data_IF_983060578340
#
_entry.id   IF_983060578340
#
_cell.length_a   1.000
_cell.length_b   1.000
_cell.length_c   1.000
_cell.angle_alpha   90.00
_cell.angle_beta   90.00
_cell.angle_gamma   90.00
#
_symmetry.space_group_name_H-M   'P 1'
#
loop_
_entity.id
_entity.type
_entity.pdbx_description
1 polymer ?
#
# COMPACT_ATOMS: atom_id res chain seq x y z
N UNK A 1 5.18 -31.59 -0.54
CA UNK A 1 5.48 -30.30 -1.02
C UNK A 1 4.10 -30.69 -2.09
N UNK A 2 3.04 -29.51 -1.99
CA UNK A 2 2.51 -29.64 -3.24
C UNK A 2 3.44 -28.11 -4.07
N UNK A 3 3.72 -28.83 -5.10
CA UNK A 3 4.16 -28.17 -5.96
C UNK A 3 3.39 -26.50 -6.80
N UNK A 4 4.32 -25.69 -7.14
CA UNK A 4 3.84 -24.18 -8.00
C UNK A 4 2.60 -24.31 -8.81
N UNK A 5 2.50 -25.54 -9.49
CA UNK A 5 1.37 -25.87 -10.83
C UNK A 5 0.37 -26.63 -9.99
N UNK A 6 0.43 -27.55 -8.83
CA UNK A 6 -0.65 -27.79 -7.96
C UNK A 6 -1.39 -26.80 -7.44
N UNK A 7 -0.95 -25.51 -7.10
CA UNK A 7 -1.41 -24.28 -6.60
C UNK A 7 -2.33 -23.36 -7.67
N UNK A 8 -1.83 -23.38 -8.52
CA UNK A 8 -2.40 -22.97 -9.93
C UNK A 8 -3.57 -23.78 -10.91
N UNK A 9 -3.67 -25.14 -10.42
CA UNK A 9 -4.37 -25.86 -11.03
C UNK A 9 -5.61 -25.64 -9.71
N UNK A 10 -5.07 -25.50 -8.07
CA UNK A 10 -6.16 -25.23 -7.12
C UNK A 10 -6.90 -24.08 -7.43
N UNK A 11 -6.03 -23.15 -7.65
CA UNK A 11 -6.76 -21.69 -8.08
C UNK A 11 -7.95 -21.43 -9.14
N UNK A 12 -7.85 -22.41 -9.98
CA UNK A 12 -8.98 -22.48 -11.51
C UNK A 12 -10.12 -22.93 -10.91
N UNK A 13 -9.83 -24.16 -10.19
CA UNK A 13 -10.66 -25.50 -9.65
C UNK A 13 -11.38 -25.59 -8.62
N UNK A 14 -10.92 -24.92 -7.47
CA UNK A 14 -11.38 -24.79 -6.08
C UNK A 14 -12.86 -24.69 -5.72
N UNK A 15 -13.44 -24.00 -6.94
CA UNK A 15 -15.11 -23.63 -6.09
C UNK A 15 -15.89 -24.67 -6.57
N UNK A 16 -15.51 -25.79 -7.14
CA UNK A 16 -16.17 -27.02 -7.12
C UNK A 16 -15.61 -27.92 -6.21
N UNK A 17 -14.48 -28.23 -5.17
CA UNK A 17 -14.02 -29.00 -4.51
C UNK A 17 -13.95 -28.56 -3.03
N UNK A 18 -13.60 -27.29 -2.90
CA UNK A 18 -13.46 -26.75 -1.67
C UNK A 18 -13.87 -25.92 -1.47
N UNK A 19 -14.51 -25.73 0.10
CA UNK A 19 -14.77 -24.55 0.84
C UNK A 19 -13.69 -23.16 0.68
N UNK A 20 -14.18 -22.11 0.70
CA UNK A 20 -13.01 -20.87 0.50
C UNK A 20 -12.57 -20.94 1.51
N UNK A 21 -12.85 -21.15 3.47
CA UNK A 21 -11.95 -21.46 4.34
C UNK A 21 -10.56 -22.24 3.96
N UNK A 22 -10.88 -23.65 3.82
CA UNK A 22 -9.80 -24.47 3.53
C UNK A 22 -8.85 -24.25 2.20
N UNK A 23 -9.37 -22.86 1.04
CA UNK A 23 -8.68 -22.61 0.60
C UNK A 23 -7.83 -21.74 0.56
N UNK A 24 -7.99 -20.75 1.74
CA UNK A 24 -7.72 -19.79 2.38
C UNK A 24 -6.33 -20.12 3.32
N UNK A 25 -7.00 -21.47 3.71
CA UNK A 25 -5.85 -22.27 4.94
C UNK A 25 -4.68 -22.78 3.60
N UNK A 26 -4.89 -23.31 2.38
CA UNK A 26 -3.97 -23.71 1.61
C UNK A 26 -3.01 -22.86 1.36
N UNK A 27 -3.49 -21.46 1.03
CA UNK A 27 -2.93 -20.16 0.60
C UNK A 27 -2.16 -19.95 1.40
N UNK A 28 -2.64 -19.66 2.54
CA UNK A 28 -1.53 -19.19 3.86
C UNK A 28 -0.35 -20.29 3.82
N UNK A 29 -0.35 -21.46 3.93
CA UNK A 29 0.29 -22.67 4.06
C UNK A 29 1.42 -22.50 2.98
N UNK A 30 1.06 -22.27 1.57
CA UNK A 30 1.59 -22.22 0.20
C UNK A 30 2.68 -20.60 0.46
N UNK A 31 2.14 -19.71 0.65
CA UNK A 31 3.34 -18.90 1.11
C UNK A 31 4.11 -18.38 2.07
N UNK A 32 3.91 -19.82 3.09
CA UNK A 32 5.26 -19.59 3.78
C UNK A 32 6.18 -20.48 2.86
N UNK A 33 6.39 -21.04 1.52
CA UNK A 33 7.68 -21.02 0.97
C UNK A 33 8.38 -20.66 0.58
N UNK A 34 9.59 -20.51 0.35
CA UNK A 34 11.26 -20.27 -0.16
C UNK A 34 10.97 -19.91 -1.30
N UNK A 35 10.40 -20.97 -2.30
CA UNK A 35 10.26 -20.61 -3.50
C UNK A 35 9.54 -19.77 -4.13
N UNK A 36 9.46 -18.22 -4.87
CA UNK A 36 9.00 -17.23 -5.63
C UNK A 36 7.95 -17.77 -6.35
N UNK A 37 7.71 -18.94 -7.55
CA UNK A 37 6.95 -19.54 -8.01
C UNK A 37 5.60 -19.88 -6.89
N UNK A 38 5.90 -20.33 -5.97
CA UNK A 38 4.87 -20.59 -4.86
C UNK A 38 4.13 -19.69 -3.90
N UNK A 39 5.00 -18.50 -3.80
CA UNK A 39 4.38 -17.42 -3.11
C UNK A 39 3.56 -16.61 -3.84
N UNK A 40 3.80 -16.27 -5.20
CA UNK A 40 3.00 -15.93 -6.39
C UNK A 40 1.81 -16.66 -6.56
N UNK A 41 1.95 -18.04 -6.58
CA UNK A 41 0.73 -18.83 -7.00
C UNK A 41 -0.28 -18.63 -5.62
N UNK A 42 0.26 -18.99 -4.45
CA UNK A 42 -0.58 -18.87 -2.90
C UNK A 42 -1.16 -17.13 -2.98
N UNK A 43 -0.35 -16.52 -3.56
CA UNK A 43 -0.92 -15.02 -3.45
C UNK A 43 -2.40 -14.79 -4.78
N UNK A 44 -2.27 -15.43 -6.18
CA UNK A 44 -3.27 -15.63 -6.76
C UNK A 44 -4.33 -16.18 -6.22
N UNK A 45 -4.28 -17.53 -5.34
CA UNK A 45 -4.99 -18.43 -4.59
C UNK A 45 -5.64 -17.72 -3.90
N UNK A 46 -5.54 -17.03 -3.10
CA UNK A 46 -5.87 -15.96 -2.08
C UNK A 46 -6.38 -14.69 -2.45
N UNK A 47 -5.87 -14.23 -3.38
CA UNK A 47 -7.10 -13.13 -3.85
C UNK A 47 -8.21 -13.82 -4.91
N UNK A 48 -8.36 -15.46 -5.00
CA UNK A 48 -9.14 -15.75 -5.73
C UNK A 48 -10.62 -16.08 -4.64
N UNK A 49 -10.23 -16.30 -3.48
CA UNK A 49 -10.88 -16.68 -2.40
C UNK A 49 -11.97 -14.93 -1.81
N UNK A 50 -10.66 -13.94 -2.31
CA UNK A 50 -11.64 -12.91 -1.29
C UNK A 50 -12.96 -12.57 -1.96
N UNK A 51 -13.36 -12.44 -3.06
CA UNK A 51 -15.10 -12.35 -3.64
C UNK A 51 -15.91 -12.74 -2.53
N UNK A 52 -15.34 -13.96 -1.60
CA UNK A 52 -16.45 -14.89 -0.94
C UNK A 52 -15.90 -14.49 0.25
N UNK A 53 -15.52 -13.36 0.60
CA UNK A 53 -14.75 -12.95 2.34
C UNK A 53 -16.34 -13.30 3.02
N UNK A 54 -17.29 -13.15 3.03
CA UNK A 54 -18.44 -13.36 3.96
C UNK A 54 -18.40 -14.83 4.31
N UNK A 55 -17.32 -15.42 3.58
CA UNK A 55 -17.54 -17.21 4.41
C UNK A 55 -16.36 -17.28 5.04
N UNK A 56 -15.25 -16.37 5.04
CA UNK A 56 -14.02 -16.52 5.52
C UNK A 56 -14.08 -15.23 7.22
N UNK A 57 -13.12 -16.21 7.99
CA UNK A 57 -13.25 -15.30 9.36
C UNK A 57 -12.27 -14.14 9.02
N UNK A 58 -12.47 -13.14 10.09
CA UNK A 58 -11.12 -11.66 10.27
C UNK A 58 -10.02 -12.08 9.70
N UNK A 59 -9.46 -12.84 10.47
CA UNK A 59 -7.79 -13.04 10.44
C UNK A 59 -7.52 -14.01 8.68
N UNK A 60 -8.40 -15.08 7.98
CA UNK A 60 -8.61 -15.22 6.96
C UNK A 60 -8.33 -14.23 5.53
N UNK A 61 -9.36 -13.40 5.83
CA UNK A 61 -9.55 -12.43 5.07
C UNK A 61 -8.22 -11.51 5.17
N UNK A 62 -7.51 -11.10 6.68
CA UNK A 62 -6.46 -10.25 6.64
C UNK A 62 -5.37 -10.85 5.70
N UNK A 63 -5.15 -12.02 6.49
CA UNK A 63 -3.99 -12.44 5.63
C UNK A 63 -4.34 -12.87 4.29
N UNK A 64 -5.00 -13.25 3.28
CA UNK A 64 -5.18 -13.27 2.05
C UNK A 64 -4.62 -11.51 1.28
N UNK A 65 -5.59 -10.90 2.27
CA UNK A 65 -5.43 -9.26 1.86
C UNK A 65 -3.64 -9.14 2.10
N UNK A 66 -3.19 -9.77 3.00
CA UNK A 66 -1.76 -9.47 3.58
C UNK A 66 -0.91 -10.27 2.14
N UNK A 67 -0.91 -11.42 2.22
CA UNK A 67 -0.88 -11.91 1.00
C UNK A 67 -0.36 -10.88 -0.63
N UNK A 68 -1.85 -10.87 -0.91
CA UNK A 68 -1.70 -9.75 -1.86
C UNK A 68 -0.80 -8.51 -2.20
N UNK A 69 -1.05 -8.19 -0.73
CA UNK A 69 0.30 -6.37 -0.93
C UNK A 69 1.46 -6.95 -0.76
N UNK A 70 1.87 -7.90 -0.31
CA UNK A 70 3.49 -9.22 -0.62
C UNK A 70 3.65 -9.10 -1.82
N UNK A 71 2.80 -9.20 -2.75
CA UNK A 71 2.94 -9.32 -4.07
C UNK A 71 3.02 -7.95 -5.21
N UNK A 72 2.17 -7.37 -5.02
CA UNK A 72 2.07 -5.84 -5.96
C UNK A 72 1.12 -5.09 -5.00
N UNK A 73 1.41 -3.41 -5.56
CA UNK A 73 0.19 -2.69 -5.12
C UNK A 73 -0.90 -3.17 -5.76
N UNK A 74 -0.89 -3.37 -7.33
CA UNK A 74 -2.18 -3.91 -8.49
C UNK A 74 -2.85 -5.50 -7.70
N UNK A 75 -2.20 -6.04 -7.03
CA UNK A 75 -2.58 -6.98 -6.50
C UNK A 75 -3.30 -6.72 -5.15
N UNK A 76 -2.88 -6.14 -4.18
CA UNK A 76 -3.84 -5.29 -3.19
C UNK A 76 -4.75 -4.36 -3.56
N UNK A 77 -4.80 -3.72 -4.53
CA UNK A 77 -6.13 -2.96 -5.27
C UNK A 77 -7.32 -4.19 -5.89
N UNK A 78 -6.92 -5.14 -6.17
CA UNK A 78 -7.75 -6.03 -6.84
C UNK A 78 -8.45 -6.93 -5.41
N UNK A 79 -7.31 -7.19 -4.33
CA UNK A 79 -7.91 -7.69 -3.79
C UNK A 79 -8.42 -6.67 -2.42
N UNK A 80 -8.65 -5.67 -2.53
CA UNK A 80 -9.75 -4.97 -1.89
C UNK A 80 -10.84 -4.24 -2.39
N UNK A 81 -11.08 -4.35 -3.71
CA UNK A 81 -12.33 -3.90 -4.24
C UNK A 81 -12.92 -5.47 -4.40
N UNK A 82 -12.17 -6.68 -4.21
CA UNK A 82 -12.92 -8.22 -4.40
C UNK A 82 -13.78 -8.25 -2.63
N UNK A 83 -13.15 -7.66 -1.73
CA UNK A 83 -13.49 -7.48 -0.37
C UNK A 83 -15.10 -6.72 -0.11
N UNK A 84 -14.64 -5.56 -0.54
CA UNK A 84 -15.82 -4.55 -1.31
C UNK A 84 -17.05 -5.02 -1.59
N UNK A 85 -16.90 -5.47 -2.59
CA UNK A 85 -18.14 -5.91 -3.51
C UNK A 85 -19.02 -7.53 -2.65
N UNK A 86 -18.32 -8.12 -2.02
CA UNK A 86 -18.43 -9.26 -1.48
C UNK A 86 -19.21 -8.45 -0.11
N UNK A 87 -18.47 -7.33 0.29
CA UNK A 87 -19.37 -6.94 1.61
C UNK A 87 -20.94 -5.81 1.38
N UNK A 88 -20.73 -5.21 0.32
CA UNK A 88 -22.20 -4.87 -0.64
C UNK A 88 -23.05 -6.27 -1.03
N UNK A 89 -22.95 -7.48 -0.82
CA UNK A 89 -23.51 -8.68 -1.42
C UNK A 89 -24.09 -9.00 0.08
N UNK A 90 -23.17 -9.90 1.08
CA UNK A 90 -23.49 -10.98 1.85
C UNK A 90 -23.37 -10.39 3.41
N UNK A 91 -22.24 -9.28 3.20
CA UNK A 91 -21.68 -8.69 4.53
C UNK A 91 -20.20 -9.47 4.94
N UNK A 92 -19.37 -8.21 5.22
CA UNK A 92 -18.26 -8.72 5.49
C UNK A 92 -17.81 -8.20 7.25
N UNK A 93 -16.78 -8.87 7.87
CA UNK A 93 -16.49 -8.24 9.33
C UNK A 93 -16.17 -7.31 9.46
N UNK A 94 -16.30 -6.01 10.21
CA UNK A 94 -15.95 -4.28 9.85
C UNK A 94 -14.65 -4.45 10.28
N UNK A 95 -14.02 -5.43 10.97
CA UNK A 95 -11.91 -5.48 11.32
C UNK A 95 -11.44 -5.34 9.58
N UNK A 96 -12.26 -6.53 9.13
CA UNK A 96 -11.48 -6.69 7.23
C UNK A 96 -11.79 -5.08 6.85
N UNK A 97 -12.89 -4.48 6.87
CA UNK A 97 -13.24 -3.25 6.45
C UNK A 97 -12.34 -2.12 6.70
N UNK A 98 -12.23 -1.99 7.89
CA UNK A 98 -11.04 -1.26 8.42
C UNK A 98 -9.54 -1.03 8.08
N UNK A 99 -9.14 -2.05 7.36
CA UNK A 99 -7.88 -2.81 6.64
C UNK A 99 -7.98 -2.16 5.87
N UNK A 100 -9.28 -2.77 4.85
CA UNK A 100 -9.35 -2.04 4.09
C UNK A 100 -9.45 -1.36 3.31
N UNK A 101 -9.82 -0.17 3.83
CA UNK A 101 -9.88 1.37 4.06
C UNK A 101 -8.57 1.67 4.58
N UNK A 102 -7.56 1.35 5.34
CA UNK A 102 -6.59 1.40 5.63
C UNK A 102 -5.35 1.20 4.43
N UNK A 103 -5.54 -0.06 3.78
CA UNK A 103 -4.82 -0.30 2.65
C UNK A 103 -5.29 1.25 1.18
N UNK A 104 -6.70 1.03 0.99
CA UNK A 104 -6.81 2.55 0.31
C UNK A 104 -5.89 3.75 0.53
N UNK A 105 -5.60 4.18 2.13
CA UNK A 105 -4.69 5.18 2.05
C UNK A 105 -3.50 4.80 2.05
N UNK A 106 -2.79 3.67 2.63
CA UNK A 106 -1.68 3.37 2.07
C UNK A 106 -1.01 3.66 0.52
N UNK A 107 -1.90 3.06 -0.78
CA UNK A 107 -1.89 2.90 -1.90
C UNK A 107 -1.66 3.99 -2.57
N UNK A 108 -2.92 4.90 -1.53
CA UNK A 108 -2.75 6.70 -1.93
C UNK A 108 -1.77 7.32 -1.72
N UNK A 109 -1.18 7.71 -0.50
CA UNK A 109 0.17 7.93 -0.10
C UNK A 109 1.24 7.62 -0.59
N UNK A 110 1.25 5.94 -1.52
CA UNK A 110 2.31 5.64 -2.28
C UNK A 110 2.52 6.19 -2.88
N UNK A 111 0.99 6.38 -4.28
CA UNK A 111 1.53 6.70 -4.98
C UNK A 111 1.38 8.29 -5.29
N UNK A 112 0.95 8.90 -4.46
CA UNK A 112 1.15 10.96 -4.14
C UNK A 112 3.21 10.67 -4.20
N UNK A 113 3.86 10.20 -3.23
CA UNK A 113 5.11 9.74 -3.41
C UNK A 113 5.67 9.63 -4.45
N UNK A 114 4.98 8.74 -5.16
CA UNK A 114 6.05 8.60 -6.31
C UNK A 114 5.61 9.19 -7.62
N UNK A 115 4.93 10.29 -7.83
CA UNK A 115 4.47 11.46 -8.55
C UNK A 115 5.23 12.95 -8.31
N UNK A 116 6.00 12.80 -7.01
CA UNK A 116 6.80 13.99 -6.93
C UNK A 116 7.76 14.18 -8.18
N UNK A 117 8.37 15.58 -8.56
CA UNK A 117 9.19 15.01 -9.85
C UNK A 117 10.59 15.83 -8.72
N UNK A 118 11.44 14.95 -9.27
CA UNK A 118 12.78 14.90 -9.05
C UNK A 118 13.40 16.14 -9.94
N UNK A 119 13.33 17.14 -9.01
CA UNK A 119 14.07 18.04 -9.47
C UNK A 119 15.88 17.56 -9.10
N UNK A 120 16.17 17.18 -9.63
CA UNK A 120 17.87 16.89 -9.87
C UNK A 120 18.36 18.17 -10.20
N UNK A 121 18.52 18.94 -8.96
CA UNK A 121 19.71 20.12 -9.09
C UNK A 121 21.24 19.49 -9.42
N UNK A 122 21.67 19.14 -10.73
CA UNK A 122 22.55 18.82 -11.06
C UNK A 122 23.76 20.03 -10.53
N UNK A 123 24.09 20.37 -9.22
CA UNK A 123 25.37 20.87 -9.24
C UNK A 123 26.68 20.83 -10.25
N UNK A 124 26.76 20.75 -11.53
CA UNK A 124 27.95 20.93 -12.14
C UNK A 124 28.70 22.01 -11.46
N UNK A 125 29.75 21.57 -10.32
CA UNK A 125 30.89 22.25 -9.89
C UNK A 125 31.72 22.56 -11.01
N UNK A 126 31.90 23.48 -11.55
CA UNK A 126 33.39 23.37 -12.45
C UNK A 126 34.87 23.29 -12.00
N UNK A 127 35.72 22.31 -11.83
CA UNK A 127 36.79 22.32 -11.11
C UNK A 127 37.85 23.46 -11.39
N UNK A 128 38.23 24.34 -11.45
CA UNK A 128 39.13 25.28 -11.77
C UNK A 128 40.67 25.49 -10.79
N UNK A 129 41.55 25.02 -10.87
CA UNK A 129 42.86 24.95 -10.09
C UNK A 129 43.73 25.82 -10.55
N UNK A 130 44.89 26.78 -9.55
CA UNK A 130 44.83 27.59 -9.04
C UNK A 130 46.08 28.60 -9.57
N UNK A 131 45.52 30.05 -9.48
CA UNK A 131 46.64 30.94 -9.35
C UNK A 131 46.31 32.44 -8.31
N UNK A 132 46.98 33.01 -7.74
CA UNK A 132 47.16 34.60 -7.15
C UNK A 132 46.34 35.02 -6.21
N UNK A 133 47.75 34.99 -5.25
CA UNK A 133 47.17 36.07 -3.84
C UNK A 133 46.60 37.40 -3.95
N UNK A 134 46.48 38.15 -2.70
CA UNK A 134 45.37 38.54 -1.29
C UNK A 134 44.65 39.79 -1.64
N UNK A 135 43.86 39.63 -0.45
CA UNK A 135 43.07 40.55 0.29
C UNK A 135 42.03 41.10 -0.15
N UNK A 136 41.15 40.98 1.41
CA UNK A 136 40.27 42.08 2.40
C UNK A 136 39.02 42.46 1.94
N UNK A 137 37.72 42.27 1.99
CA UNK A 137 37.38 43.37 3.04
C UNK A 137 36.33 42.70 3.75
N UNK A 138 35.71 43.20 5.15
CA UNK A 138 35.08 43.07 5.99
C UNK A 138 33.61 43.15 6.16
N UNK A 139 33.27 41.85 7.05
CA UNK A 139 31.83 42.40 8.15
C UNK A 139 30.72 43.04 7.47
N UNK A 140 29.58 42.68 8.03
CA UNK A 140 28.76 43.13 8.53
C UNK A 140 27.55 43.69 7.31
N UNK A 141 26.45 43.07 7.46
CA UNK A 141 25.05 43.89 7.77
C UNK A 141 23.87 42.68 8.15
N UNK A 142 23.52 42.62 8.98
CA UNK A 142 21.87 42.08 9.84
C UNK A 142 21.14 42.70 9.28
N UNK A 143 20.31 42.20 8.94
CA UNK A 143 18.41 42.41 8.52
C UNK A 143 17.50 41.69 8.95
N UNK A 144 17.00 41.39 10.21
CA UNK A 144 15.68 41.77 10.65
C UNK A 144 14.48 41.11 10.35
N UNK A 145 13.89 40.23 11.10
CA UNK A 145 12.25 39.47 11.31
C UNK A 145 11.58 41.10 11.73
N UNK A 146 10.62 40.73 10.88
CA UNK A 146 9.55 41.86 11.14
C UNK A 146 8.19 40.76 11.19
N UNK A 147 7.95 40.28 12.54
CA UNK A 147 6.01 39.82 12.18
C UNK A 147 5.36 40.26 12.00
N UNK A 148 4.46 39.70 11.17
CA UNK A 148 2.88 40.09 11.02
C UNK A 148 1.41 38.89 11.69
N UNK A 149 1.44 39.42 12.94
CA UNK A 149 0.17 38.52 13.85
C UNK A 149 -0.83 39.05 12.44
N UNK A 150 -1.56 38.40 12.11
CA UNK A 150 -3.00 38.26 12.41
C UNK A 150 -3.89 37.26 13.20
N UNK A 151 -4.19 37.43 14.05
CA UNK A 151 -5.43 36.58 15.09
C UNK A 151 -7.23 36.30 14.01
N UNK A 152 -7.30 34.67 14.52
CA UNK A 152 -8.35 35.13 14.58
C UNK A 152 -9.93 35.40 14.30
N UNK A 153 -11.09 34.65 14.60
CA UNK A 153 -12.43 34.79 14.27
C UNK A 153 -13.32 34.99 12.98
N UNK A 154 -14.15 34.11 12.76
CA UNK A 154 -15.61 33.38 14.07
C UNK A 154 -16.19 32.21 13.23
N UNK A 155 -16.72 31.17 13.52
CA UNK A 155 -17.82 30.31 12.81
C UNK A 155 -19.14 30.77 13.43
N UNK A 156 -19.95 30.77 12.15
CA UNK A 156 -21.35 31.13 12.22
C UNK A 156 -22.32 30.27 11.16
N UNK A 157 -23.65 29.39 11.82
CA UNK A 157 -24.39 29.42 13.08
C UNK A 157 -25.46 28.45 12.44
N UNK A 158 -25.75 27.25 13.75
CA UNK A 158 -27.16 27.25 13.59
C UNK A 158 -28.06 28.11 13.51
N UNK A 159 -29.52 27.84 12.51
CA UNK A 159 -30.30 28.39 13.35
C UNK A 159 -31.96 28.04 12.47
N UNK A 160 -32.68 27.38 12.57
CA UNK A 160 -33.71 26.59 12.41
C UNK A 160 -34.41 26.39 11.36
#
# INVERSE_FOLDING_TARGET
NLGCAAIKIIERVWEVHFTPTEVAALADKASLSRDPCMVEAAAKLALSVLPKAYALTAAESQKALHQCKEQSSEMLEKACRAVEQAAEKDGVYPEVLFKVARHWFDLFVDSESASAPQTSFQNTIPSQHPAGIPQLHTDILQSQAHENIYSTTNPQALQL
#
